data_IF_685651461542
#
_entry.id   IF_685651461542
#
_cell.length_a   1.000
_cell.length_b   1.000
_cell.length_c   1.000
_cell.angle_alpha   90.00
_cell.angle_beta   90.00
_cell.angle_gamma   90.00
#
_symmetry.space_group_name_H-M   'P 1'
#
loop_
_entity.id
_entity.type
_entity.pdbx_description
1 polymer ?
#
# COMPACT_ATOMS: atom_id res chain seq x y z
N UNK A 1 13.17 5.02 -14.59
CA UNK A 1 12.06 6.21 -15.45
C UNK A 1 11.34 5.63 -15.68
N UNK A 2 9.93 6.39 -15.49
CA UNK A 2 8.62 5.66 -15.53
C UNK A 2 7.61 6.12 -16.67
N UNK A 3 7.14 5.11 -17.34
CA UNK A 3 6.22 5.25 -18.94
C UNK A 3 4.97 5.05 -18.23
N UNK A 4 3.93 5.48 -19.21
CA UNK A 4 2.81 5.40 -19.83
C UNK A 4 2.46 4.90 -20.58
N UNK A 5 2.31 4.13 -21.15
CA UNK A 5 2.21 3.68 -22.01
C UNK A 5 3.69 3.64 -22.70
N UNK A 6 3.97 4.23 -23.69
CA UNK A 6 4.95 4.67 -24.53
C UNK A 6 5.80 5.64 -24.18
N UNK A 7 5.01 6.67 -23.37
CA UNK A 7 5.65 7.77 -23.20
C UNK A 7 6.38 7.87 -21.99
N UNK A 8 7.24 8.87 -21.49
CA UNK A 8 8.26 9.01 -20.55
C UNK A 8 7.60 9.76 -19.91
N UNK A 9 7.54 9.69 -18.81
CA UNK A 9 6.47 10.48 -17.30
C UNK A 9 7.03 10.92 -16.14
N UNK A 10 6.76 11.58 -15.75
CA UNK A 10 7.39 12.25 -13.74
C UNK A 10 5.88 11.96 -13.43
N UNK A 11 6.19 11.47 -12.31
CA UNK A 11 4.86 11.46 -11.18
C UNK A 11 5.10 13.27 -10.91
N UNK A 12 4.19 13.80 -10.72
CA UNK A 12 4.07 15.35 -9.98
C UNK A 12 2.89 14.98 -8.66
N UNK A 13 2.32 14.02 -8.97
CA UNK A 13 1.13 14.21 -7.42
C UNK A 13 0.67 13.04 -7.58
N UNK A 14 0.58 12.72 -6.21
CA UNK A 14 -0.09 10.96 -5.79
C UNK A 14 -1.41 11.19 -5.25
N UNK A 15 -2.44 10.96 -5.19
CA UNK A 15 -3.68 11.16 -4.38
C UNK A 15 -4.44 9.69 -4.26
N UNK A 16 -5.25 9.83 -3.39
CA UNK A 16 -6.34 8.36 -2.96
C UNK A 16 -7.59 9.06 -3.35
N UNK A 17 -8.33 8.11 -3.61
CA UNK A 17 -9.99 8.42 -3.45
C UNK A 17 -10.37 7.38 -3.68
N UNK A 18 -12.23 7.64 -2.82
CA UNK A 18 -12.74 6.46 -2.77
C UNK A 18 -13.71 6.26 -3.94
N UNK A 19 -13.44 5.06 -4.58
CA UNK A 19 -13.97 4.65 -5.44
C UNK A 19 -15.12 3.29 -5.21
N UNK A 20 -15.98 3.51 -4.95
CA UNK A 20 -17.53 2.75 -4.55
C UNK A 20 -17.14 2.80 -3.05
N UNK A 21 -16.42 1.58 -2.67
CA UNK A 21 -16.16 1.02 -1.18
C UNK A 21 -14.29 0.80 -1.25
N UNK A 22 -13.73 1.05 -2.42
CA UNK A 22 -12.66 0.72 -2.48
C UNK A 22 -11.81 1.86 -2.51
N UNK A 23 -10.65 2.02 -1.27
CA UNK A 23 -9.58 3.23 -1.68
C UNK A 23 -8.54 3.21 -2.91
N UNK A 24 -8.69 4.12 -4.25
CA UNK A 24 -7.83 3.63 -5.23
C UNK A 24 -6.92 4.87 -4.94
N UNK A 25 -5.47 4.47 -5.56
CA UNK A 25 -4.69 5.28 -5.86
C UNK A 25 -4.56 6.04 -6.95
N UNK A 26 -4.46 7.40 -7.42
CA UNK A 26 -4.03 7.83 -8.59
C UNK A 26 -3.20 8.98 -8.64
N UNK A 27 -2.60 9.23 -9.97
CA UNK A 27 -1.18 9.73 -9.74
C UNK A 27 -1.62 10.99 -11.12
N UNK A 28 -0.92 12.23 -10.70
CA UNK A 28 -0.84 13.02 -11.96
C UNK A 28 0.34 12.70 -12.41
N UNK A 29 0.37 12.73 -13.80
CA UNK A 29 1.60 12.33 -14.48
C UNK A 29 2.06 13.92 -15.00
N UNK A 30 3.40 13.87 -15.59
CA UNK A 30 3.92 14.91 -16.39
C UNK A 30 4.50 14.76 -17.80
N UNK A 31 4.63 14.32 -18.60
CA UNK A 31 5.34 13.75 -20.38
C UNK A 31 6.48 14.56 -19.73
N UNK A 32 7.71 13.83 -20.09
CA UNK A 32 8.79 14.19 -20.46
C UNK A 32 9.20 14.65 -21.78
N UNK A 33 9.27 16.31 -22.04
CA UNK A 33 9.91 15.95 -23.07
C UNK A 33 8.78 17.42 -23.84
N UNK A 34 7.27 16.99 -23.30
CA UNK A 34 6.12 17.95 -24.08
C UNK A 34 5.81 18.66 -22.73
N UNK A 35 5.86 18.55 -21.53
CA UNK A 35 5.54 19.37 -20.49
C UNK A 35 3.97 19.24 -20.45
N UNK A 36 3.21 18.17 -21.02
CA UNK A 36 1.90 17.71 -21.01
C UNK A 36 1.86 17.43 -19.84
N UNK A 37 0.48 17.84 -18.80
CA UNK A 37 0.25 17.03 -17.69
C UNK A 37 -1.25 16.04 -18.17
N UNK A 38 -1.20 14.78 -17.68
CA UNK A 38 -2.44 13.82 -17.70
C UNK A 38 -2.42 13.43 -16.00
N UNK A 39 -3.97 13.85 -15.74
CA UNK A 39 -4.51 13.99 -14.29
C UNK A 39 -4.93 12.73 -14.04
N UNK A 40 -5.15 12.25 -12.74
CA UNK A 40 -6.08 11.18 -12.31
C UNK A 40 -5.98 10.23 -13.19
N UNK A 41 -4.37 9.48 -13.45
CA UNK A 41 -4.27 8.25 -14.28
C UNK A 41 -3.88 7.42 -12.93
N UNK A 42 -4.35 6.21 -13.08
CA UNK A 42 -4.79 5.01 -12.17
C UNK A 42 -3.26 4.36 -11.53
N UNK A 43 -2.82 4.78 -10.53
CA UNK A 43 -1.78 4.22 -10.09
C UNK A 43 -1.14 3.07 -10.41
N UNK A 44 -1.64 2.24 -10.68
CA UNK A 44 -1.51 0.62 -10.57
C UNK A 44 -1.32 0.50 -12.51
N UNK A 45 -1.35 1.41 -13.67
CA UNK A 45 -1.26 1.35 -14.45
C UNK A 45 -0.20 1.89 -14.99
N UNK A 46 0.54 2.20 -14.31
CA UNK A 46 2.20 2.69 -14.44
C UNK A 46 3.57 1.41 -14.27
N UNK A 47 4.40 1.15 -15.10
CA UNK A 47 5.03 0.35 -14.91
C UNK A 47 6.15 0.00 -13.68
N UNK A 48 6.18 1.41 -12.67
CA UNK A 48 7.34 1.40 -11.99
C UNK A 48 6.62 2.24 -10.95
N UNK A 49 5.71 2.29 -10.55
CA UNK A 49 5.47 2.98 -9.11
C UNK A 49 5.30 1.95 -8.39
N UNK A 50 5.68 2.23 -7.01
CA UNK A 50 5.60 1.19 -6.18
C UNK A 50 4.17 1.26 -5.59
N UNK A 51 3.43 0.30 -5.76
CA UNK A 51 1.60 0.72 -5.52
C UNK A 51 2.33 0.10 -3.89
N UNK A 52 1.78 0.72 -3.11
CA UNK A 52 0.96 0.70 -1.71
C UNK A 52 -0.43 0.68 -2.06
N UNK A 53 -0.57 -0.67 -2.95
CA UNK A 53 -2.04 -1.58 -2.28
C UNK A 53 -2.02 -1.07 -0.94
N UNK A 54 -2.76 -0.61 -0.42
CA UNK A 54 -3.30 -0.36 0.91
C UNK A 54 -3.36 -2.13 1.42
N UNK A 55 -2.38 -2.33 1.70
CA UNK A 55 -2.61 -3.68 2.11
C UNK A 55 -3.33 -3.89 3.53
N UNK A 56 -4.56 -4.53 3.06
CA UNK A 56 -5.03 -4.91 4.49
C UNK A 56 -4.57 -5.69 5.17
N UNK A 57 -3.84 -5.56 6.54
CA UNK A 57 -3.50 -6.36 7.25
C UNK A 57 -4.19 -6.86 8.69
N UNK A 58 -4.51 -8.04 8.59
CA UNK A 58 -5.40 -8.30 9.95
C UNK A 58 -4.59 -8.96 10.91
N UNK A 59 -4.62 -8.42 12.10
CA UNK A 59 -4.27 -9.19 13.11
C UNK A 59 -5.27 -10.08 14.23
N UNK A 60 -4.96 -11.14 14.27
CA UNK A 60 -5.64 -12.46 14.72
C UNK A 60 -4.83 -12.77 16.46
N UNK A 61 -5.18 -12.19 17.19
CA UNK A 61 -5.04 -12.75 18.86
C UNK A 61 -6.32 -13.38 19.57
N UNK A 62 -6.26 -14.87 19.61
CA UNK A 62 -7.52 -15.55 20.13
C UNK A 62 -8.45 -15.49 19.18
N UNK A 63 -9.73 -14.65 19.98
CA UNK A 63 -10.92 -14.44 19.12
C UNK A 63 -10.95 -12.79 19.09
N UNK A 64 -9.94 -11.95 19.32
CA UNK A 64 -9.74 -10.73 18.64
C UNK A 64 -8.83 -10.57 17.09
N UNK A 65 -9.89 -10.20 16.33
CA UNK A 65 -9.69 -9.70 15.10
C UNK A 65 -9.39 -7.96 15.21
N UNK A 66 -7.98 -7.74 14.26
CA UNK A 66 -7.83 -6.28 13.88
C UNK A 66 -7.48 -6.39 12.48
N UNK A 67 -7.96 -5.00 11.73
CA UNK A 67 -7.71 -4.83 10.24
C UNK A 67 -7.16 -3.63 10.53
N UNK A 68 -5.92 -3.67 10.20
CA UNK A 68 -5.19 -2.04 9.78
C UNK A 68 -4.68 -2.13 8.32
N UNK A 69 -4.62 -0.58 7.64
CA UNK A 69 -3.95 -0.57 6.33
C UNK A 69 -2.59 -0.11 6.84
N UNK A 70 -1.73 -1.31 5.91
CA UNK A 70 -0.66 -0.94 5.80
C UNK A 70 0.24 0.51 5.73
N UNK A 71 0.72 0.71 6.83
CA UNK A 71 1.79 1.76 6.66
C UNK A 71 0.86 3.20 6.82
N UNK A 72 -0.45 2.88 7.73
CA UNK A 72 -1.57 4.01 8.19
C UNK A 72 -0.71 4.32 9.81
N UNK A 73 -1.29 5.59 10.02
CA UNK A 73 -0.31 6.32 11.38
C UNK A 73 -1.17 5.03 12.37
N UNK A 74 -2.45 4.84 12.20
CA UNK A 74 -3.13 3.75 13.49
C UNK A 74 -2.48 2.18 12.97
N UNK A 75 -1.74 1.81 11.89
CA UNK A 75 -1.09 1.09 11.83
C UNK A 75 0.25 1.12 12.64
N UNK A 76 0.98 1.71 12.46
CA UNK A 76 1.95 2.50 12.92
C UNK A 76 2.28 2.54 14.74
N UNK A 77 1.03 3.00 15.10
CA UNK A 77 0.49 3.69 16.26
C UNK A 77 1.02 1.90 16.69
N UNK A 78 -0.13 1.19 15.90
CA UNK A 78 -0.65 -0.30 17.23
C UNK A 78 0.36 -1.23 17.06
N UNK A 79 1.34 -1.13 15.62
CA UNK A 79 2.85 -1.68 16.02
C UNK A 79 4.19 -1.54 17.00
N UNK A 80 4.05 0.22 16.83
CA UNK A 80 4.40 0.50 17.99
C UNK A 80 3.77 0.09 19.80
N UNK A 81 2.90 0.43 19.72
CA UNK A 81 2.09 -0.01 21.20
C UNK A 81 2.50 -1.82 21.63
N UNK A 82 1.98 -2.43 20.39
CA UNK A 82 2.33 -4.01 20.76
C UNK A 82 3.77 -4.74 20.67
N UNK A 83 4.72 -3.61 20.53
CA UNK A 83 6.28 -3.89 20.39
C UNK A 83 6.00 -4.50 18.99
N UNK A 84 5.89 -4.98 17.55
CA UNK A 84 5.35 -5.75 16.60
C UNK A 84 7.07 -4.90 15.90
N UNK A 85 7.37 -5.97 15.04
CA UNK A 85 8.79 -5.65 14.02
C UNK A 85 8.30 -5.54 12.90
N UNK A 86 8.00 -4.65 11.61
CA UNK A 86 7.54 -4.87 10.30
C UNK A 86 8.30 -5.78 9.88
N UNK A 87 9.62 -6.09 9.64
CA UNK A 87 10.15 -7.07 9.39
C UNK A 87 9.81 -8.88 9.65
N UNK A 88 9.10 -8.66 11.13
CA UNK A 88 8.39 -10.09 11.33
C UNK A 88 6.96 -9.68 11.15
N UNK A 89 6.15 -8.64 10.83
CA UNK A 89 5.14 -9.09 9.69
C UNK A 89 5.11 -9.40 8.75
N UNK A 90 5.80 -8.81 7.87
CA UNK A 90 5.88 -9.39 6.43
C UNK A 90 6.56 -10.60 6.82
N UNK A 91 7.17 -10.91 7.39
CA UNK A 91 7.57 -12.50 7.07
C UNK A 91 6.51 -13.46 7.36
N UNK A 92 5.24 -12.70 8.55
CA UNK A 92 4.07 -13.75 8.59
C UNK A 92 3.27 -13.52 7.43
N UNK A 93 3.39 -12.21 6.74
CA UNK A 93 2.35 -12.41 5.58
C UNK A 93 2.93 -13.33 4.41
N UNK A 94 4.30 -13.49 4.12
CA UNK A 94 4.95 -13.98 3.61
C UNK A 94 4.86 -15.79 3.62
N UNK A 95 4.23 -16.15 4.98
CA UNK A 95 4.06 -17.41 5.41
C UNK A 95 5.22 -18.10 5.88
N UNK A 96 6.37 -17.00 6.08
CA UNK A 96 7.81 -17.72 6.63
C UNK A 96 7.83 -17.75 7.76
N UNK A 97 6.64 -17.14 9.06
CA UNK A 97 6.49 -17.47 10.33
C UNK A 97 4.88 -17.15 10.59
N UNK A 98 4.24 -18.26 11.17
CA UNK A 98 3.24 -18.88 11.31
C UNK A 98 2.59 -17.68 12.42
N UNK A 99 3.40 -17.40 13.46
CA UNK A 99 2.57 -16.51 14.51
C UNK A 99 3.72 -14.59 15.04
N UNK A 100 3.42 -14.01 15.14
CA UNK A 100 4.38 -12.76 16.05
C UNK A 100 3.81 -12.30 16.78
N UNK A 101 4.69 -12.34 18.03
CA UNK A 101 3.88 -12.05 19.79
C UNK A 101 2.34 -12.39 19.91
N UNK A 102 2.36 -13.85 19.61
CA UNK A 102 1.06 -14.44 19.58
C UNK A 102 -0.17 -13.65 18.22
N UNK A 103 0.15 -13.50 17.56
CA UNK A 103 -0.32 -12.60 16.18
C UNK A 103 -0.66 -13.37 15.53
N UNK A 104 -1.59 -13.52 14.67
CA UNK A 104 -1.62 -14.35 13.30
C UNK A 104 -2.01 -13.11 12.11
N UNK A 105 -0.78 -12.88 11.88
CA UNK A 105 -1.19 -11.81 11.07
C UNK A 105 -1.03 -12.14 9.28
N UNK A 106 -2.35 -11.85 8.74
CA UNK A 106 -2.46 -12.12 7.49
C UNK A 106 -2.95 -11.09 6.75
N UNK A 107 -2.56 -10.90 5.17
CA UNK A 107 -2.72 -9.99 4.42
C UNK A 107 -4.52 -10.53 3.85
N UNK A 108 -5.47 -9.25 3.80
CA UNK A 108 -6.22 -9.62 3.59
C UNK A 108 -6.33 -8.56 1.79
N UNK A 109 -6.43 -9.41 0.65
CA UNK A 109 -6.31 -9.61 -0.25
C UNK A 109 -7.50 -8.73 -0.99
#
# INVERSE_FOLDING_TARGET
MRYYGELPVNVVRVWSAIVGVEEVQFVDLKVIGTGKSIEGVRADTLTDVPFTKKHKIVFVKGNKKQKFIWDSPEYKKFVYDNKLNETMIQNCIKGVVKTHQGYIITEEK
#
